data_IF_320501386278
#
_entry.id   IF_320501386278
#
_cell.length_a   1.000
_cell.length_b   1.000
_cell.length_c   1.000
_cell.angle_alpha   90.00
_cell.angle_beta   90.00
_cell.angle_gamma   90.00
#
_symmetry.space_group_name_H-M   'P 1'
#
loop_
_entity.id
_entity.type
_entity.pdbx_description
1 polymer ?
#
# COMPACT_ATOMS: atom_id res chain seq x y z
N UNK A 1 -9.20 -6.90 -14.62
CA UNK A 1 -9.47 -6.34 -13.28
C UNK A 1 -10.83 -6.99 -13.04
N UNK A 2 -11.48 -6.39 -13.82
CA UNK A 2 -13.01 -6.52 -13.47
C UNK A 2 -13.69 -7.84 -12.91
N UNK A 3 -13.26 -8.82 -13.05
CA UNK A 3 -13.51 -10.34 -12.97
C UNK A 3 -13.36 -10.97 -11.78
N UNK A 4 -11.88 -10.47 -11.64
CA UNK A 4 -11.12 -10.33 -10.06
C UNK A 4 -11.68 -9.47 -9.16
N UNK A 5 -12.42 -8.34 -9.42
CA UNK A 5 -12.88 -7.72 -8.26
C UNK A 5 -14.34 -8.18 -8.34
N UNK A 6 -14.66 -8.92 -9.36
CA UNK A 6 -16.64 -9.52 -8.65
C UNK A 6 -16.07 -10.54 -8.00
N UNK A 7 -15.29 -11.23 -8.33
CA UNK A 7 -14.81 -12.28 -7.34
C UNK A 7 -14.89 -11.84 -5.91
N UNK A 8 -14.12 -10.79 -5.66
CA UNK A 8 -13.75 -10.28 -4.50
C UNK A 8 -15.01 -10.23 -3.86
N UNK A 9 -15.52 -9.00 -4.61
CA UNK A 9 -17.10 -8.31 -3.87
C UNK A 9 -17.99 -9.66 -3.91
N UNK A 10 -18.43 -10.44 -4.89
CA UNK A 10 -18.79 -11.52 -4.59
C UNK A 10 -18.98 -12.74 -2.99
N UNK A 11 -17.60 -12.54 -2.74
CA UNK A 11 -17.17 -13.27 -1.57
C UNK A 11 -16.98 -12.55 -0.39
N UNK A 12 -17.40 -10.79 -0.77
CA UNK A 12 -17.35 -10.09 0.70
C UNK A 12 -19.17 -9.61 1.38
N UNK A 13 -19.75 -9.56 0.16
CA UNK A 13 -21.24 -9.81 0.45
C UNK A 13 -21.51 -10.93 0.85
N UNK A 14 -20.99 -12.29 0.61
CA UNK A 14 -21.21 -13.14 1.64
C UNK A 14 -21.13 -13.30 3.02
N UNK A 15 -19.60 -12.82 3.60
CA UNK A 15 -18.50 -13.17 4.23
C UNK A 15 -18.79 -12.29 5.01
N UNK A 16 -18.75 -11.13 4.62
CA UNK A 16 -18.13 -9.70 5.09
C UNK A 16 -19.10 -8.42 4.84
N UNK A 17 -20.29 -8.10 4.69
CA UNK A 17 -21.03 -7.18 4.31
C UNK A 17 -20.97 -5.91 4.52
N UNK A 18 -20.43 -5.84 5.91
CA UNK A 18 -19.84 -4.77 6.00
C UNK A 18 -18.26 -3.98 5.32
N UNK A 19 -18.05 -4.85 5.18
CA UNK A 19 -16.39 -4.67 4.25
C UNK A 19 -16.46 -4.32 3.08
N UNK A 20 -17.50 -5.28 2.51
CA UNK A 20 -18.37 -4.52 1.03
C UNK A 20 -18.34 -3.39 0.83
N UNK A 21 -19.32 -2.47 2.05
CA UNK A 21 -20.50 -1.28 2.18
C UNK A 21 -19.33 -0.19 2.46
N UNK A 22 -17.77 -0.54 2.90
CA UNK A 22 -16.53 0.44 3.34
C UNK A 22 -15.99 0.13 1.78
N UNK A 23 -16.03 0.02 1.21
CA UNK A 23 -15.64 -0.21 -0.34
C UNK A 23 -15.99 0.82 -0.97
N UNK A 24 -15.27 2.19 -1.54
CA UNK A 24 -15.51 3.41 -2.35
C UNK A 24 -15.43 3.30 -4.07
N UNK A 25 -16.37 4.03 -4.37
CA UNK A 25 -16.37 4.03 -5.26
C UNK A 25 -15.45 4.00 -6.43
N UNK A 26 -14.96 3.69 -7.66
CA UNK A 26 -14.11 3.86 -8.21
C UNK A 26 -13.23 5.41 -8.52
N UNK A 27 -11.99 5.55 -8.45
CA UNK A 27 -11.28 6.35 -8.36
C UNK A 27 -11.46 7.25 -10.07
N UNK A 28 -11.83 8.42 -10.07
CA UNK A 28 -11.87 9.22 -10.86
C UNK A 28 -10.36 9.55 -11.97
N UNK A 29 -10.08 9.80 -13.07
CA UNK A 29 -9.23 10.17 -13.77
C UNK A 29 -8.58 11.32 -13.49
N UNK A 30 -9.08 12.25 -12.84
CA UNK A 30 -7.96 13.47 -11.84
C UNK A 30 -7.37 13.21 -10.85
N UNK A 31 -7.81 11.93 -10.15
CA UNK A 31 -7.27 11.47 -8.70
C UNK A 31 -5.87 10.56 -9.17
N UNK A 32 -6.57 9.93 -10.56
CA UNK A 32 -5.67 9.35 -11.19
C UNK A 32 -3.91 10.02 -11.54
N UNK A 33 -4.47 11.14 -12.33
CA UNK A 33 -3.45 11.89 -12.85
C UNK A 33 -2.80 12.99 -11.94
N UNK A 34 -3.43 13.05 -10.94
CA UNK A 34 -3.00 14.09 -9.43
C UNK A 34 -1.87 12.92 -9.16
N UNK A 35 -1.79 11.42 -8.70
CA UNK A 35 -0.93 10.57 -8.17
C UNK A 35 0.20 10.27 -9.40
N UNK A 36 0.14 10.55 -10.46
CA UNK A 36 1.12 10.37 -11.51
C UNK A 36 1.85 11.93 -11.33
N UNK A 37 1.14 13.48 -11.39
CA UNK A 37 1.98 14.37 -11.33
C UNK A 37 2.51 14.64 -10.25
N UNK A 38 2.06 13.87 -8.95
CA UNK A 38 2.99 14.22 -7.63
C UNK A 38 4.28 13.21 -7.63
N UNK A 39 3.96 12.17 -7.87
CA UNK A 39 5.39 11.36 -8.45
C UNK A 39 6.32 11.38 -9.34
N UNK A 40 5.67 12.29 -10.49
CA UNK A 40 6.48 12.47 -11.58
C UNK A 40 6.23 10.72 -12.46
N UNK A 41 5.42 9.98 -12.49
CA UNK A 41 5.61 8.55 -13.29
C UNK A 41 4.36 8.12 -13.18
N UNK A 42 4.56 7.29 -14.66
CA UNK A 42 3.26 6.96 -15.00
C UNK A 42 2.59 5.72 -14.17
N UNK A 43 1.17 6.10 -13.90
CA UNK A 43 0.60 4.35 -12.83
C UNK A 43 0.77 3.00 -14.16
N UNK A 44 1.52 2.01 -13.21
CA UNK A 44 0.71 0.56 -14.34
C UNK A 44 -0.48 0.42 -14.46
N UNK A 45 -1.12 0.02 -15.73
CA UNK A 45 -1.88 -0.18 -16.03
C UNK A 45 -2.99 -0.88 -15.37
N UNK A 46 -2.25 -1.82 -15.05
CA UNK A 46 -3.55 -2.99 -14.06
C UNK A 46 -3.70 -2.12 -12.57
N UNK A 47 -3.06 -1.14 -12.37
CA UNK A 47 -2.65 -0.33 -10.53
C UNK A 47 -3.98 0.62 -11.46
N UNK A 48 -4.09 0.89 -12.59
CA UNK A 48 -5.22 2.21 -12.30
C UNK A 48 -6.56 1.34 -12.91
N UNK A 49 -6.37 0.40 -13.46
CA UNK A 49 -7.81 -0.47 -13.61
C UNK A 49 -7.98 -0.90 -12.17
N UNK A 50 -7.35 -1.51 -11.15
CA UNK A 50 -7.55 -2.20 -9.67
C UNK A 50 -8.44 -0.63 -9.29
N UNK A 51 -7.69 0.35 -9.10
CA UNK A 51 -7.96 1.90 -8.25
C UNK A 51 -9.29 2.19 -8.95
N UNK A 52 -9.78 2.18 -10.16
CA UNK A 52 -11.18 2.70 -11.13
C UNK A 52 -11.96 1.89 -10.67
N UNK A 53 -11.90 0.75 -10.32
CA UNK A 53 -13.45 0.01 -9.81
C UNK A 53 -13.65 0.67 -8.30
N UNK A 54 -12.92 0.53 -7.08
CA UNK A 54 -12.63 0.91 -6.02
C UNK A 54 -11.56 1.63 -5.60
N UNK A 55 -11.68 2.89 -5.06
CA UNK A 55 -10.98 4.01 -4.33
C UNK A 55 -11.07 3.82 -3.15
N UNK A 56 -10.21 2.29 -2.89
CA UNK A 56 -9.54 2.17 -1.36
C UNK A 56 -11.19 1.85 -0.44
N UNK A 57 -11.05 2.39 0.61
CA UNK A 57 -11.99 1.93 2.09
C UNK A 57 -12.11 3.13 3.29
N UNK A 58 -13.54 3.15 3.11
CA UNK A 58 -13.50 4.16 4.13
C UNK A 58 -14.72 3.36 5.03
N UNK A 59 -14.26 2.79 6.37
CA UNK A 59 -14.61 2.14 7.31
C UNK A 59 -16.42 2.58 7.72
N UNK A 60 -17.33 2.42 8.06
CA UNK A 60 -18.49 3.25 8.40
C UNK A 60 -18.33 3.08 9.81
N UNK A 61 -17.26 1.90 10.15
CA UNK A 61 -17.11 1.93 11.80
C UNK A 61 -15.53 1.41 12.11
N UNK A 62 -14.78 2.21 13.04
CA UNK A 62 -13.47 1.98 13.04
C UNK A 62 -13.17 0.76 13.61
N UNK A 63 -13.28 -0.90 13.41
CA UNK A 63 -12.77 -1.70 13.80
C UNK A 63 -11.32 -1.99 12.92
N UNK A 64 -10.56 -2.31 14.01
CA UNK A 64 -9.28 -2.65 13.09
C UNK A 64 -9.33 -3.63 12.70
N UNK A 65 -10.07 -5.24 13.28
CA UNK A 65 -10.66 -6.58 12.47
C UNK A 65 -11.34 -6.55 11.17
N UNK A 66 -11.74 -5.49 10.86
CA UNK A 66 -12.97 -5.46 9.75
C UNK A 66 -12.32 -4.64 8.63
N UNK A 67 -11.39 -5.29 7.90
CA UNK A 67 -10.73 -4.71 6.76
C UNK A 67 -10.63 -5.41 5.72
N UNK A 68 -10.37 -4.81 4.73
CA UNK A 68 -10.36 -6.14 2.88
C UNK A 68 -9.22 -6.91 3.48
N UNK A 69 -7.86 -6.44 3.94
CA UNK A 69 -6.95 -7.22 4.76
C UNK A 69 -6.72 -7.13 5.61
N UNK A 70 -6.52 -8.64 6.16
CA UNK A 70 -6.30 -8.32 7.67
C UNK A 70 -5.29 -7.71 8.34
N UNK A 71 -6.11 -6.42 9.06
CA UNK A 71 -5.56 -5.16 10.06
C UNK A 71 -5.05 -4.63 8.94
N UNK A 72 -5.50 -4.08 8.01
CA UNK A 72 -4.77 -3.20 6.59
C UNK A 72 -5.77 -3.09 5.82
N UNK A 73 -6.34 -1.61 6.13
CA UNK A 73 -6.86 -0.63 5.09
C UNK A 73 -6.70 -0.84 3.32
N UNK A 74 -6.95 -1.23 2.68
CA UNK A 74 -6.83 -0.66 1.08
C UNK A 74 -6.70 0.92 1.18
N UNK A 75 -5.92 1.74 0.89
CA UNK A 75 -5.80 2.83 0.92
C UNK A 75 -6.46 3.58 -0.74
N UNK A 76 -7.15 5.20 -0.22
CA UNK A 76 -7.75 5.60 -1.37
C UNK A 76 -6.09 6.58 -2.26
N UNK A 77 -6.50 6.84 -3.18
CA UNK A 77 -5.54 7.38 -4.04
C UNK A 77 -4.93 8.41 -3.04
N UNK A 78 -6.06 9.43 -2.02
CA UNK A 78 -5.79 10.87 -1.39
C UNK A 78 -4.73 10.06 -0.26
N UNK A 79 -5.03 8.99 0.13
CA UNK A 79 -4.14 8.97 2.08
C UNK A 79 -3.24 7.88 0.74
N UNK A 80 -2.86 7.57 -0.40
CA UNK A 80 -1.53 7.41 -0.85
C UNK A 80 -0.51 8.47 -0.85
N UNK A 81 -1.49 9.66 -1.60
CA UNK A 81 -0.99 11.02 -1.42
C UNK A 81 -0.16 11.31 -0.20
N UNK A 82 -1.34 11.42 0.89
CA UNK A 82 -0.80 11.95 1.83
C UNK A 82 0.53 11.29 2.74
N UNK A 83 0.64 9.72 1.89
CA UNK A 83 1.74 9.21 3.12
C UNK A 83 2.69 9.39 2.42
N UNK A 84 2.55 9.26 1.04
CA UNK A 84 4.04 9.75 0.07
C UNK A 84 4.32 10.70 0.47
N UNK A 85 3.69 12.17 0.53
CA UNK A 85 4.08 13.51 0.76
C UNK A 85 4.84 13.25 1.93
N UNK A 86 4.57 12.76 2.82
CA UNK A 86 5.22 12.72 4.54
C UNK A 86 6.45 11.89 4.35
N UNK A 87 6.59 10.94 3.44
CA UNK A 87 7.72 10.12 3.54
C UNK A 87 8.75 10.90 2.58
N UNK A 88 8.38 11.53 1.83
CA UNK A 88 9.19 12.34 0.64
C UNK A 88 9.59 13.63 1.55
N UNK A 89 8.55 14.26 2.18
CA UNK A 89 9.49 15.48 3.05
C UNK A 89 10.44 14.65 4.11
N UNK A 90 10.54 13.48 5.00
CA UNK A 90 11.52 12.81 5.55
C UNK A 90 12.37 12.81 4.91
N UNK A 91 12.85 12.19 3.80
CA UNK A 91 13.89 11.93 2.88
C UNK A 91 14.71 13.43 2.47
N UNK A 92 13.74 14.50 2.32
CA UNK A 92 14.32 15.41 1.80
C UNK A 92 15.08 16.58 2.50
N UNK A 93 13.89 16.02 4.07
CA UNK A 93 14.72 16.48 5.34
C UNK A 93 16.05 15.66 5.43
N UNK A 94 16.30 14.76 5.02
CA UNK A 94 17.76 14.08 5.10
C UNK A 94 18.12 13.13 6.83
N UNK A 95 16.53 12.45 6.55
CA UNK A 95 16.19 12.02 7.86
C UNK A 95 16.97 10.89 8.54
N UNK A 96 17.14 10.22 6.80
CA UNK A 96 18.03 8.79 6.68
C UNK A 96 19.32 8.98 6.00
N UNK A 97 19.84 9.79 6.23
CA UNK A 97 21.40 10.27 6.52
C UNK A 97 22.07 10.20 7.52
N UNK A 98 22.99 9.52 8.39
CA UNK A 98 24.17 10.01 8.89
C UNK A 98 24.56 11.13 9.51
N UNK A 99 25.42 11.50 10.29
CA UNK A 99 26.50 12.85 10.73
C UNK A 99 27.38 12.85 9.97
N UNK A 100 28.05 12.00 9.10
CA UNK A 100 28.94 11.63 7.51
C UNK A 100 28.29 11.76 6.27
N UNK A 101 26.85 12.44 6.01
CA UNK A 101 26.15 12.48 5.02
C UNK A 101 26.30 11.48 4.02
N UNK A 102 26.01 9.69 4.96
CA UNK A 102 26.09 8.67 4.20
C UNK A 102 24.76 8.18 4.47
N UNK A 103 23.62 7.40 3.98
CA UNK A 103 22.50 6.65 4.30
C UNK A 103 22.61 5.90 5.21
N UNK A 104 21.73 5.90 6.50
CA UNK A 104 21.86 4.73 7.67
C UNK A 104 22.60 3.37 7.22
N UNK A 105 23.27 2.74 7.63
CA UNK A 105 23.76 1.10 7.83
C UNK A 105 22.88 0.94 8.77
N UNK A 106 21.93 -0.09 8.40
CA UNK A 106 21.22 -0.96 9.71
C UNK A 106 22.91 -2.36 10.06
N UNK A 107 22.76 -2.50 10.95
CA UNK A 107 23.46 -3.31 11.54
C UNK A 107 22.63 -4.74 12.27
N UNK A 108 22.46 -5.39 11.60
CA UNK A 108 21.12 -6.62 12.33
C UNK A 108 21.95 -6.86 13.31
N UNK A 109 21.13 -6.94 14.39
CA UNK A 109 21.58 -7.69 15.43
C UNK A 109 21.90 -9.16 15.05
N UNK A 110 22.90 -10.07 15.73
CA UNK A 110 23.79 -11.23 15.40
C UNK A 110 22.76 -12.43 15.02
N UNK A 111 22.47 -13.03 14.26
CA UNK A 111 21.37 -13.71 14.09
C UNK A 111 20.74 -13.40 13.03
N UNK A 112 20.12 -12.29 12.73
CA UNK A 112 19.05 -11.40 11.92
C UNK A 112 20.47 -11.30 10.39
N UNK A 113 19.85 -12.13 9.51
CA UNK A 113 20.75 -12.15 7.89
C UNK A 113 19.90 -11.13 6.80
N UNK A 114 20.96 -10.17 6.42
CA UNK A 114 20.84 -8.88 5.67
C UNK A 114 20.56 -9.39 3.73
N UNK A 115 20.58 -10.88 4.16
CA UNK A 115 20.76 -11.55 3.20
C UNK A 115 19.57 -12.22 1.93
N UNK A 116 18.94 -11.72 1.18
CA UNK A 116 18.02 -12.28 0.57
C UNK A 116 18.96 -13.57 -0.36
N UNK A 117 19.43 -14.54 0.28
CA UNK A 117 20.23 -15.66 0.07
C UNK A 117 19.77 -16.81 0.81
N UNK A 118 19.17 -17.33 0.46
CA UNK A 118 18.63 -18.81 1.43
C UNK A 118 20.02 -19.79 1.08
N UNK A 119 20.50 -19.45 1.86
CA UNK A 119 21.88 -20.74 2.76
C UNK A 119 21.82 -21.66 3.24
N UNK A 120 20.88 -22.58 3.74
CA UNK A 120 20.84 -23.34 5.38
C UNK A 120 22.19 -23.72 4.90
N UNK A 121 22.88 -24.34 5.46
CA UNK A 121 23.87 -25.01 5.74
C UNK A 121 23.74 -26.22 5.58
N UNK A 122 23.93 -27.61 5.09
CA UNK A 122 23.09 -29.03 5.38
C UNK A 122 24.37 -29.26 6.09
N UNK A 123 23.96 -29.66 7.73
CA UNK A 123 24.17 -30.49 8.81
C UNK A 123 25.26 -31.43 7.95
N UNK A 124 26.60 -31.31 8.54
CA UNK A 124 27.10 -32.96 8.26
C UNK A 124 27.23 -33.55 9.68
#
# INVERSE_FOLDING_TARGET
MKETWKIVEDKLKEMAPIVYKDLNEGATQEQIDELERLTGVKLPGDFVEFYKIHNGQTPIKFDPNISLFDHTKLMSIEEIIEVWTRWKEQVDAGEFIDNKNMPWKTEPDTGISTTGGMRFPMRR
#
